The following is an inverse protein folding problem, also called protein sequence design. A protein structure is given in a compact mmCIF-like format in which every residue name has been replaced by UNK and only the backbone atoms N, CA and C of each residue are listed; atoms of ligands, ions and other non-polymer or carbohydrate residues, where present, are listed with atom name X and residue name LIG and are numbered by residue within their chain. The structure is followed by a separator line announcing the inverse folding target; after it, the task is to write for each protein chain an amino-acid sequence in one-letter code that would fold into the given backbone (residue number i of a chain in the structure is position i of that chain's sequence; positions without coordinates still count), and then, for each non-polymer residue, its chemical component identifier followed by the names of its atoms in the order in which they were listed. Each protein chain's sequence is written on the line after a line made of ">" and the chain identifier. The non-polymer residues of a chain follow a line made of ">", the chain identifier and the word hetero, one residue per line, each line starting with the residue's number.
data_IF_459351227525
#
_entry.id   IF_459351227525
#
_cell.length_a   1.000
_cell.length_b   1.000
_cell.length_c   1.000
_cell.angle_alpha   90.00
_cell.angle_beta   90.00
_cell.angle_gamma   90.00
#
_symmetry.space_group_name_H-M   'P 1'
#
loop_
_entity.id
_entity.type
_entity.pdbx_description
1 polymer ?
#
# COMPACT_ATOMS: atom_id res chain seq x y z
N UNK A 1 -7.36 47.47 -41.56
CA UNK A 1 -7.81 46.49 -41.74
C UNK A 1 -7.32 45.61 -40.30
N UNK A 2 -8.01 45.95 -39.16
CA UNK A 2 -7.92 45.32 -37.67
C UNK A 2 -8.32 43.83 -37.82
N UNK A 3 -7.02 42.91 -37.49
CA UNK A 3 -7.27 41.61 -36.92
C UNK A 3 -7.36 41.43 -35.24
N UNK A 4 -8.89 40.91 -35.28
CA UNK A 4 -9.00 41.06 -33.71
C UNK A 4 -8.20 39.47 -32.61
N UNK A 5 -7.32 39.07 -32.20
CA UNK A 5 -6.98 38.31 -31.36
C UNK A 5 -8.44 37.39 -30.89
N UNK A 6 -8.23 36.59 -31.30
CA UNK A 6 -9.61 35.58 -30.53
C UNK A 6 -8.63 35.03 -28.87
N UNK A 7 -9.51 35.73 -28.07
CA UNK A 7 -9.06 34.67 -27.07
C UNK A 7 -9.51 33.41 -26.45
N UNK A 8 -8.21 32.08 -26.26
CA UNK A 8 -8.66 30.89 -26.17
C UNK A 8 -9.82 30.92 -24.50
N UNK A 9 -10.53 30.40 -24.00
CA UNK A 9 -11.37 30.12 -23.60
C UNK A 9 -11.04 28.84 -23.07
N UNK A 10 -10.87 28.44 -21.52
CA UNK A 10 -10.39 28.01 -20.83
C UNK A 10 -11.80 26.72 -20.57
N UNK A 11 -11.21 25.64 -20.93
CA UNK A 11 -12.28 24.15 -20.84
C UNK A 11 -12.79 23.34 -19.36
N UNK A 12 -13.64 24.83 -18.66
CA UNK A 12 -13.56 24.52 -17.20
C UNK A 12 -15.36 24.81 -17.22
N UNK A 13 -15.94 25.66 -18.03
CA UNK A 13 -17.47 26.42 -17.40
C UNK A 13 -18.18 25.65 -18.18
N UNK A 14 -18.31 24.15 -18.77
CA UNK A 14 -19.80 23.84 -19.13
C UNK A 14 -20.50 23.05 -18.86
N UNK A 15 -20.66 22.67 -16.77
CA UNK A 15 -21.03 21.73 -16.38
C UNK A 15 -22.44 22.68 -15.49
N UNK A 16 -22.33 23.99 -15.73
CA UNK A 16 -23.70 24.71 -14.75
C UNK A 16 -24.40 25.10 -16.05
N UNK A 17 -25.56 24.78 -16.60
CA UNK A 17 -26.62 25.25 -17.09
C UNK A 17 -27.50 24.42 -17.99
N UNK A 18 -28.26 23.47 -17.39
CA UNK A 18 -29.41 23.40 -18.32
C UNK A 18 -29.91 22.28 -17.51
N UNK A 19 -30.58 22.83 -16.48
CA UNK A 19 -31.93 22.31 -15.44
C UNK A 19 -33.33 23.11 -15.34
N UNK A 20 -34.11 23.18 -16.19
CA UNK A 20 -35.10 23.54 -16.29
C UNK A 20 -35.88 23.21 -16.86
N UNK A 21 -37.37 22.95 -16.71
CA UNK A 21 -38.77 22.45 -17.14
C UNK A 21 -38.79 20.64 -18.00
N UNK A 22 -39.08 19.66 -17.31
CA UNK A 22 -40.75 19.11 -18.38
C UNK A 22 -40.29 17.66 -16.99
N UNK A 23 -41.79 18.44 -15.93
CA UNK A 23 -42.22 16.81 -15.44
C UNK A 23 -42.90 16.29 -16.57
N UNK A 24 -43.05 15.15 -16.66
CA UNK A 24 -44.14 14.63 -16.71
C UNK A 24 -44.37 13.21 -15.50
N UNK A 25 -45.08 13.32 -14.75
CA UNK A 25 -45.45 12.14 -13.61
C UNK A 25 -45.61 10.61 -14.64
N UNK A 26 -44.50 9.89 -14.26
CA UNK A 26 -44.84 8.53 -14.24
C UNK A 26 -44.58 7.63 -12.93
N UNK A 27 -46.20 7.81 -12.60
CA UNK A 27 -46.18 6.47 -11.04
C UNK A 27 -45.23 5.22 -11.77
N UNK A 28 -44.02 4.89 -11.82
CA UNK A 28 -43.84 3.43 -11.71
C UNK A 28 -43.69 2.95 -10.52
N UNK A 29 -44.23 1.85 -10.18
CA UNK A 29 -44.36 0.97 -9.34
C UNK A 29 -43.01 0.91 -8.66
N UNK A 30 -42.89 1.35 -7.24
CA UNK A 30 -41.85 0.61 -6.03
C UNK A 30 -41.94 -1.03 -6.27
N UNK A 31 -41.46 -1.80 -6.95
CA UNK A 31 -40.62 -3.17 -6.97
C UNK A 31 -39.73 -3.23 -5.38
N UNK A 32 -40.18 -3.30 -4.15
CA UNK A 32 -39.57 -3.42 -2.94
C UNK A 32 -38.03 -4.21 -3.40
N UNK A 33 -36.92 -3.89 -3.68
CA UNK A 33 -36.38 -4.34 -4.12
C UNK A 33 -35.56 -3.50 -2.09
N UNK A 34 -35.62 -4.92 -1.65
CA UNK A 34 -35.26 -4.68 -0.40
C UNK A 34 -33.75 -4.48 -0.44
N UNK A 35 -33.26 -3.51 -0.23
CA UNK A 35 -31.80 -2.84 -0.11
C UNK A 35 -31.37 -3.56 1.05
N UNK A 36 -31.04 -5.32 0.63
CA UNK A 36 -30.29 -6.46 1.66
C UNK A 36 -28.97 -5.58 1.71
N UNK A 37 -28.57 -5.21 3.01
CA UNK A 37 -26.97 -4.72 2.94
C UNK A 37 -25.89 -5.54 2.61
N UNK A 38 -25.32 -5.23 1.49
CA UNK A 38 -24.47 -5.83 0.92
C UNK A 38 -23.43 -6.14 1.54
N UNK A 39 -23.27 -7.65 2.05
CA UNK A 39 -22.30 -8.03 2.80
C UNK A 39 -21.10 -8.71 2.68
N UNK A 40 -20.21 -8.36 3.23
CA UNK A 40 -18.65 -9.33 3.19
C UNK A 40 -19.18 -11.02 2.87
N UNK A 41 -18.26 -11.42 1.52
CA UNK A 41 -18.49 -12.98 1.80
C UNK A 41 -16.77 -13.20 1.56
N UNK A 42 -17.02 -14.76 1.53
CA UNK A 42 -16.32 -15.46 1.04
C UNK A 42 -16.42 -17.07 0.10
N UNK A 43 -15.71 -16.88 -0.91
CA UNK A 43 -15.89 -17.42 -1.93
C UNK A 43 -14.55 -18.34 -2.39
N UNK A 44 -14.75 -19.88 -2.18
CA UNK A 44 -13.68 -21.18 -2.38
C UNK A 44 -12.91 -21.62 -1.37
N UNK A 45 -12.38 -22.56 -1.30
CA UNK A 45 -11.67 -23.94 -0.28
C UNK A 45 -11.19 -22.83 0.43
N UNK A 46 -11.36 -22.35 1.47
CA UNK A 46 -9.89 -21.66 2.88
C UNK A 46 -9.15 -22.71 3.10
N UNK A 47 -8.16 -23.00 2.73
CA UNK A 47 -6.84 -23.94 3.51
C UNK A 47 -5.43 -22.98 3.32
N UNK A 48 -5.02 -22.41 4.27
CA UNK A 48 -4.09 -21.95 4.28
C UNK A 48 -2.87 -22.78 5.41
N UNK A 49 -1.74 -23.18 5.14
CA UNK A 49 -0.74 -23.46 5.87
C UNK A 49 -0.29 -23.16 6.43
N UNK A 50 -0.20 -23.13 8.08
CA UNK A 50 0.84 -22.29 8.71
C UNK A 50 0.50 -20.99 9.11
N UNK A 51 -0.62 -20.19 8.89
CA UNK A 51 -1.83 -19.41 9.10
C UNK A 51 -2.37 -19.61 9.58
N UNK A 52 -3.02 -18.50 11.03
CA UNK A 52 -3.78 -18.44 11.82
C UNK A 52 -4.93 -17.94 11.31
N UNK A 53 -4.39 -16.18 11.28
CA UNK A 53 -5.11 -15.17 11.02
C UNK A 53 -4.33 -14.26 9.84
N UNK A 54 -4.93 -13.42 9.39
CA UNK A 54 -4.65 -12.26 8.26
C UNK A 54 -5.30 -11.05 8.51
N UNK A 55 -4.77 -9.63 8.31
CA UNK A 55 -5.13 -8.35 8.96
C UNK A 55 -5.18 -7.19 7.19
N UNK A 56 -6.03 -7.35 7.10
CA UNK A 56 -6.35 -6.91 5.87
C UNK A 56 -6.60 -4.98 6.13
N UNK A 57 -5.87 -4.18 5.38
CA UNK A 57 -5.89 -2.80 5.86
C UNK A 57 -6.26 -2.55 4.58
N UNK A 58 -7.66 -1.34 4.50
CA UNK A 58 -8.13 -0.41 3.86
C UNK A 58 -8.01 0.70 3.84
N UNK A 59 -7.37 1.37 2.56
CA UNK A 59 -6.58 2.63 2.78
C UNK A 59 -7.88 3.55 2.75
N UNK A 60 -9.01 3.57 2.72
CA UNK A 60 -10.47 4.18 2.57
C UNK A 60 -10.28 5.23 1.01
N UNK A 61 -11.15 6.80 1.68
CA UNK A 61 -11.00 7.82 0.65
C UNK A 61 -10.63 8.66 1.01
N UNK A 62 -9.47 9.49 0.46
CA UNK A 62 -8.75 10.94 0.53
C UNK A 62 -9.94 11.71 1.28
N UNK A 63 -9.80 12.41 2.43
CA UNK A 63 -10.32 13.22 3.46
C UNK A 63 -11.91 12.71 3.42
N UNK A 64 -11.91 11.34 3.68
CA UNK A 64 -13.54 10.77 4.35
C UNK A 64 -13.36 10.00 5.75
N UNK A 65 -12.39 10.16 6.14
CA UNK A 65 -11.82 9.89 7.55
C UNK A 65 -12.17 8.07 7.29
N UNK A 66 -12.41 7.54 6.24
CA UNK A 66 -12.96 6.03 6.13
C UNK A 66 -12.12 4.64 6.50
N UNK A 67 -10.90 5.18 6.55
CA UNK A 67 -9.95 3.99 6.44
C UNK A 67 -10.22 2.75 7.74
N UNK A 68 -9.84 1.10 7.37
CA UNK A 68 -10.37 0.52 7.65
C UNK A 68 -9.67 -0.71 8.06
N UNK A 69 -10.10 -1.84 9.44
CA UNK A 69 -9.23 -3.15 9.56
C UNK A 69 -10.06 -3.90 9.13
N UNK A 70 -9.76 -4.63 8.39
CA UNK A 70 -10.75 -6.56 8.24
C UNK A 70 -9.68 -7.51 8.53
N UNK A 71 -10.13 -8.36 9.83
CA UNK A 71 -9.59 -9.97 10.21
C UNK A 71 -10.08 -10.48 9.73
N UNK A 72 -9.11 -11.75 9.10
CA UNK A 72 -9.72 -13.12 8.87
C UNK A 72 -9.12 -14.16 9.34
N UNK A 73 -10.00 -14.95 10.36
CA UNK A 73 -9.74 -16.21 10.80
C UNK A 73 -9.65 -17.43 10.07
N UNK A 74 -8.92 -18.16 9.94
CA UNK A 74 -8.80 -19.13 9.37
C UNK A 74 -8.98 -20.57 10.11
N UNK A 75 -9.16 -20.52 11.38
CA UNK A 75 -9.83 -21.11 12.84
C UNK A 75 -10.89 -21.09 12.74
N UNK A 76 -11.63 -20.35 12.90
CA UNK A 76 -13.08 -19.71 13.12
C UNK A 76 -13.76 -20.07 12.06
N UNK A 77 -13.09 -19.01 10.51
CA UNK A 77 -13.81 -19.46 9.59
C UNK A 77 -14.41 -17.46 9.41
N UNK A 78 -14.49 -16.64 10.47
CA UNK A 78 -14.74 -15.74 10.39
C UNK A 78 -13.98 -14.49 10.12
N UNK A 79 -14.98 -14.09 9.40
CA UNK A 79 -14.48 -12.49 8.48
C UNK A 79 -15.06 -11.30 9.03
N UNK A 80 -14.37 -10.46 10.09
CA UNK A 80 -14.92 -8.93 10.72
C UNK A 80 -13.92 -8.11 10.18
N UNK A 81 -15.24 -7.67 9.33
CA UNK A 81 -15.04 -6.55 8.85
C UNK A 81 -15.27 -5.18 9.73
N UNK A 82 -14.72 -3.87 9.75
CA UNK A 82 -14.34 -3.03 10.39
C UNK A 82 -13.62 -3.60 12.02
N UNK A 83 -13.23 -4.05 12.10
CA UNK A 83 -12.59 -4.82 13.07
C UNK A 83 -11.77 -3.85 14.02
N UNK A 84 -11.01 -2.57 13.63
CA UNK A 84 -10.88 -1.76 14.85
C UNK A 84 -11.83 -1.10 15.24
N UNK A 85 -12.77 -0.48 14.62
CA UNK A 85 -13.81 0.37 15.03
C UNK A 85 -14.57 -0.40 15.99
N UNK A 86 -14.95 -1.43 15.89
CA UNK A 86 -15.88 -2.37 16.33
C UNK A 86 -15.12 -2.40 17.98
N UNK A 87 -13.92 -2.67 17.96
CA UNK A 87 -13.49 -2.87 19.73
C UNK A 87 -13.21 -1.48 19.77
N UNK A 88 -12.71 -0.73 19.23
CA UNK A 88 -12.21 0.57 19.82
C UNK A 88 -13.06 2.23 20.02
N UNK A 89 -14.53 1.31 19.37
CA UNK A 89 -15.31 2.47 19.26
C UNK A 89 -15.24 3.85 18.42
N UNK A 90 -13.94 4.29 17.90
CA UNK A 90 -13.71 4.94 17.27
C UNK A 90 -13.02 4.47 15.61
N UNK A 91 -13.02 5.49 14.95
CA UNK A 91 -12.36 5.42 13.16
C UNK A 91 -10.80 4.80 13.51
N UNK A 92 -10.68 4.54 12.81
CA UNK A 92 -9.42 4.30 12.43
C UNK A 92 -8.10 5.36 12.12
N UNK A 93 -8.91 6.23 11.03
CA UNK A 93 -8.66 7.56 10.46
C UNK A 93 -9.06 7.62 9.09
N UNK A 94 -7.66 8.68 8.36
CA UNK A 94 -8.12 8.97 6.87
C UNK A 94 -6.76 8.82 6.31
N UNK A 95 -7.02 7.91 5.18
CA UNK A 95 -5.86 7.72 4.15
C UNK A 95 -4.63 6.57 5.16
N UNK A 96 -5.03 5.42 5.39
CA UNK A 96 -4.11 4.23 5.96
C UNK A 96 -3.50 3.62 4.73
N UNK A 97 -2.12 4.04 5.20
CA UNK A 97 -1.03 3.31 4.28
C UNK A 97 -0.67 2.24 4.30
N UNK A 98 -0.07 1.78 5.82
CA UNK A 98 0.71 0.61 5.86
C UNK A 98 0.67 0.03 7.03
N UNK A 99 0.47 -1.73 7.33
CA UNK A 99 0.30 -1.81 8.80
C UNK A 99 1.37 -3.16 8.55
N UNK A 100 1.96 -3.75 9.72
CA UNK A 100 3.05 -4.46 10.05
C UNK A 100 2.83 -4.72 11.33
N UNK A 101 2.76 -6.47 11.93
CA UNK A 101 2.59 -7.20 12.66
C UNK A 101 4.31 -7.19 13.01
N UNK A 102 4.32 -6.75 14.35
CA UNK A 102 5.84 -6.86 15.29
C UNK A 102 5.70 -7.18 16.61
N UNK A 103 6.39 -8.13 17.05
CA UNK A 103 6.40 -8.79 18.11
C UNK A 103 4.17 -9.19 18.44
N UNK A 104 3.61 -8.08 19.94
CA UNK A 104 2.69 -8.41 19.94
C UNK A 104 1.75 -7.33 19.56
N UNK A 105 2.10 -6.63 18.32
CA UNK A 105 1.28 -5.20 17.99
C UNK A 105 1.53 -5.16 16.74
N UNK A 106 0.39 -4.64 16.73
CA UNK A 106 -0.40 -4.29 15.26
C UNK A 106 0.06 -2.44 14.58
N UNK A 107 1.10 -1.91 14.07
CA UNK A 107 1.14 -0.77 14.02
C UNK A 107 0.61 -0.56 12.63
N UNK A 108 -0.33 0.59 12.51
CA UNK A 108 -0.88 1.17 11.54
C UNK A 108 -0.65 2.56 11.03
N UNK A 109 0.14 2.77 10.07
CA UNK A 109 0.41 3.90 9.57
C UNK A 109 -0.81 4.68 8.75
N UNK A 110 -1.23 6.03 9.54
CA UNK A 110 -2.06 6.89 8.61
C UNK A 110 -1.92 8.06 8.43
N UNK A 111 -1.80 8.37 6.80
CA UNK A 111 -0.92 9.42 6.71
C UNK A 111 -2.00 10.75 6.66
N UNK A 112 -2.89 10.95 6.27
CA UNK A 112 -3.57 12.26 6.35
C UNK A 112 -4.00 12.47 7.77
N UNK A 113 -4.50 11.29 8.95
CA UNK A 113 -4.47 11.90 9.93
C UNK A 113 -2.82 12.22 10.79
N UNK A 114 -2.31 11.72 10.22
CA UNK A 114 -0.90 12.22 10.56
C UNK A 114 -0.72 11.22 12.21
N UNK A 115 -0.54 10.01 12.31
CA UNK A 115 -0.70 9.31 13.17
C UNK A 115 -0.13 7.53 12.85
N UNK A 116 0.47 6.88 14.27
CA UNK A 116 0.83 5.91 14.18
C UNK A 116 0.17 5.04 15.09
N UNK A 117 -0.61 4.23 14.79
CA UNK A 117 -1.76 3.42 15.41
C UNK A 117 -1.06 2.22 15.88
N UNK A 118 -0.91 2.05 17.15
CA UNK A 118 -0.80 0.88 17.86
C UNK A 118 -1.46 0.13 18.54
N UNK A 119 -1.74 -1.13 17.91
CA UNK A 119 -2.77 -1.95 18.70
C UNK A 119 -2.33 -3.54 19.10
N UNK A 120 -2.86 -3.52 20.18
CA UNK A 120 -2.43 -5.25 20.63
C UNK A 120 -3.17 -6.50 19.56
N UNK A 121 -2.08 -7.04 19.21
CA UNK A 121 -2.71 -8.35 18.66
C UNK A 121 -3.96 -9.12 19.36
N UNK A 122 -4.05 -9.39 20.74
CA UNK A 122 -4.69 -10.34 21.01
C UNK A 122 -5.88 -9.92 21.60
N UNK A 123 -6.20 -8.34 21.31
CA UNK A 123 -7.06 -7.91 21.92
C UNK A 123 -7.56 -7.66 20.67
N UNK A 124 -7.32 -6.78 19.85
CA UNK A 124 -7.74 -5.63 18.75
C UNK A 124 -7.65 -3.95 19.77
N UNK A 125 -7.18 -4.28 20.81
CA UNK A 125 -7.36 -2.53 21.14
C UNK A 125 -6.25 -1.56 21.21
N UNK A 126 -6.68 -0.57 21.05
CA UNK A 126 -5.51 0.37 20.83
C UNK A 126 -5.01 0.59 22.28
N UNK A 127 -3.68 0.42 21.97
CA UNK A 127 -2.39 0.63 22.85
C UNK A 127 -1.75 2.39 22.95
N UNK A 128 -1.43 2.85 21.92
CA UNK A 128 -1.72 3.97 21.73
C UNK A 128 -1.47 4.48 20.21
N UNK A 129 -1.83 5.40 20.12
CA UNK A 129 -1.94 6.73 18.88
C UNK A 129 -0.76 7.35 18.95
N UNK A 130 0.03 7.84 18.48
CA UNK A 130 1.69 8.00 18.57
C UNK A 130 1.04 9.22 17.28
N UNK A 131 0.90 10.50 17.30
CA UNK A 131 0.92 11.40 16.74
C UNK A 131 2.54 12.10 15.73
N UNK A 132 2.15 11.62 14.50
CA UNK A 132 3.36 11.90 13.34
C UNK A 132 3.86 13.34 13.14
N UNK A 133 3.45 14.19 13.71
CA UNK A 133 3.32 15.83 13.98
C UNK A 133 5.07 16.45 14.07
N UNK A 134 5.52 17.46 13.54
CA UNK A 134 6.58 18.60 14.03
C UNK A 134 6.30 18.89 15.05
N UNK A 135 6.96 20.18 16.05
CA UNK A 135 6.99 20.38 17.10
C UNK A 135 6.23 21.65 16.86
N UNK A 136 5.90 22.51 15.78
CA UNK A 136 5.30 23.43 16.05
C UNK A 136 3.59 22.89 15.15
N UNK A 137 3.32 21.56 15.29
CA UNK A 137 2.31 21.13 14.82
C UNK A 137 1.74 20.42 13.50
N UNK A 138 2.54 20.39 12.90
CA UNK A 138 2.28 20.13 10.96
C UNK A 138 2.28 19.05 10.71
N UNK A 139 1.40 18.66 9.61
CA UNK A 139 1.40 17.12 9.80
C UNK A 139 2.66 16.34 9.05
N UNK A 140 3.48 15.34 9.65
CA UNK A 140 4.26 14.67 8.66
C UNK A 140 4.39 13.77 7.71
N UNK A 141 2.45 13.87 7.42
CA UNK A 141 2.27 12.65 6.54
C UNK A 141 2.97 11.40 6.17
N UNK A 142 2.76 10.58 7.46
CA UNK A 142 3.77 9.27 7.16
C UNK A 142 3.08 8.29 6.75
N UNK A 143 4.08 7.22 5.78
CA UNK A 143 3.76 6.31 4.59
C UNK A 143 3.95 5.12 4.88
N UNK A 144 5.37 4.31 5.49
CA UNK A 144 5.72 3.05 5.13
C UNK A 144 6.38 2.89 6.32
N UNK A 145 6.70 1.43 7.09
CA UNK A 145 6.87 1.35 8.62
C UNK A 145 7.85 0.16 8.12
N UNK A 146 9.17 -0.06 8.53
CA UNK A 146 9.76 -0.83 9.10
C UNK A 146 10.59 -0.78 10.36
N UNK A 147 10.87 -2.21 10.73
CA UNK A 147 11.23 -2.95 11.93
C UNK A 147 12.89 -3.49 12.22
N UNK A 148 13.50 -2.86 12.98
CA UNK A 148 15.13 -3.59 13.34
C UNK A 148 14.99 -3.36 14.89
N UNK A 149 15.31 -4.66 15.23
CA UNK A 149 15.41 -5.33 16.71
C UNK A 149 14.18 -4.23 18.22
N UNK A 150 14.49 -3.72 18.53
CA UNK A 150 13.57 -2.90 19.20
C UNK A 150 13.20 -1.21 18.66
N UNK A 151 13.31 -1.25 17.41
CA UNK A 151 12.90 -0.22 16.69
C UNK A 151 11.87 -0.29 15.99
N UNK A 152 10.79 0.94 15.73
CA UNK A 152 10.16 1.06 14.35
C UNK A 152 11.09 2.18 13.87
N UNK A 153 10.58 2.54 11.85
CA UNK A 153 11.07 3.20 11.20
C UNK A 153 10.20 3.59 10.82
N UNK A 154 9.74 5.23 10.84
CA UNK A 154 8.27 5.64 9.67
C UNK A 154 8.77 6.70 8.88
N UNK A 155 8.52 6.30 7.46
CA UNK A 155 9.45 7.17 6.31
C UNK A 155 7.93 8.44 6.44
N UNK A 156 8.27 9.67 6.18
CA UNK A 156 6.91 10.23 5.90
C UNK A 156 7.17 11.51 4.82
N UNK A 157 6.22 11.72 3.86
CA UNK A 157 6.29 13.20 3.07
C UNK A 157 6.68 14.54 3.35
N UNK A 158 6.89 14.55 4.83
CA UNK A 158 7.67 15.75 5.34
C UNK A 158 8.99 15.63 4.99
N UNK A 159 10.22 14.45 4.50
CA UNK A 159 11.33 14.32 4.35
C UNK A 159 12.09 13.60 5.40
N UNK A 160 11.01 13.64 6.11
CA UNK A 160 11.88 12.45 7.14
C UNK A 160 11.77 11.03 7.35
N UNK A 161 12.55 10.56 8.37
CA UNK A 161 12.14 9.14 8.98
C UNK A 161 12.25 9.49 10.66
N UNK A 162 10.92 8.55 11.22
CA UNK A 162 11.26 8.99 12.71
C UNK A 162 11.37 7.51 13.20
N UNK A 163 12.35 7.47 14.28
CA UNK A 163 13.14 6.00 14.66
C UNK A 163 11.98 6.25 16.22
N UNK A 164 11.26 5.02 16.12
CA UNK A 164 10.32 5.03 17.76
C UNK A 164 10.75 3.32 18.38
N UNK A 165 10.88 3.89 19.47
CA UNK A 165 11.05 2.56 20.59
C UNK A 165 9.63 1.52 20.60
N UNK A 166 10.01 0.25 20.57
CA UNK A 166 8.95 -0.63 20.16
C UNK A 166 8.40 -0.72 21.58
N UNK A 167 8.84 -0.16 22.78
CA UNK A 167 8.68 -0.42 23.94
C UNK A 167 7.81 0.47 24.55
N UNK A 168 8.57 1.64 24.89
CA UNK A 168 7.70 2.60 25.42
C UNK A 168 7.09 3.50 24.38
N UNK A 169 6.81 3.42 22.91
CA UNK A 169 6.21 3.34 22.04
C UNK A 169 6.06 5.34 21.99
N UNK A 170 7.52 6.06 22.08
CA UNK A 170 8.06 7.26 22.07
C UNK A 170 8.96 7.64 20.61
N UNK A 171 8.73 8.47 20.08
CA UNK A 171 9.64 9.11 19.05
C UNK A 171 10.57 9.52 19.79
N UNK A 172 11.93 8.46 19.59
CA UNK A 172 13.55 9.22 20.28
C UNK A 172 14.06 9.86 19.34
N UNK A 173 13.91 9.95 17.53
CA UNK A 173 14.44 10.64 17.07
C UNK A 173 14.01 10.16 15.63
N UNK A 174 14.34 11.80 14.92
CA UNK A 174 13.96 12.35 13.11
C UNK A 174 15.17 12.40 12.47
N UNK A 175 15.46 11.94 11.32
CA UNK A 175 16.57 12.00 9.99
C UNK A 175 15.63 12.29 9.00
N UNK A 176 16.48 13.17 8.16
CA UNK A 176 16.44 14.04 7.05
C UNK A 176 16.63 12.70 6.19
N UNK A 177 15.78 12.68 5.07
CA UNK A 177 15.72 11.94 3.88
C UNK A 177 15.88 12.60 2.60
N UNK A 178 15.26 12.25 1.48
CA UNK A 178 14.78 12.98 0.17
C UNK A 178 13.64 13.68 0.05
N UNK A 179 12.95 14.07 -0.62
CA UNK A 179 11.91 14.63 -1.18
C UNK A 179 10.75 13.98 -0.92
N UNK A 180 9.82 13.85 -0.11
CA UNK A 180 8.23 12.86 -0.06
C UNK A 180 8.73 11.24 0.17
N UNK A 181 9.27 11.05 1.00
CA UNK A 181 9.58 9.20 1.15
C UNK A 181 8.19 8.96 1.24
N UNK A 182 8.32 7.88 0.27
CA UNK A 182 7.17 6.94 -0.21
C UNK A 182 7.32 5.52 0.69
N UNK A 183 8.65 4.96 0.43
CA UNK A 183 8.40 3.51 1.29
C UNK A 183 10.25 3.44 1.93
N UNK A 184 10.31 2.39 2.65
CA UNK A 184 11.53 1.97 3.19
C UNK A 184 11.84 0.35 3.83
N UNK A 185 12.79 0.19 3.67
CA UNK A 185 12.99 -1.27 3.55
C UNK A 185 14.47 -1.39 4.85
N UNK A 186 15.03 -1.98 5.51
CA UNK A 186 16.37 -2.68 6.36
C UNK A 186 16.95 -3.28 5.62
N UNK A 187 17.95 -3.22 5.53
CA UNK A 187 19.27 -4.30 5.10
C UNK A 187 20.38 -3.81 5.35
N UNK A 188 21.32 -5.00 6.29
CA UNK A 188 22.62 -4.77 6.26
C UNK A 188 22.82 -3.36 7.28
N UNK A 189 22.15 -3.83 8.41
CA UNK A 189 21.98 -2.55 9.50
C UNK A 189 21.73 -1.36 9.31
N UNK A 190 21.13 -1.16 7.76
CA UNK A 190 21.07 0.22 6.93
C UNK A 190 19.26 0.34 6.67
N UNK A 191 18.75 1.81 7.01
CA UNK A 191 17.72 1.92 6.21
C UNK A 191 17.51 2.73 4.42
N UNK A 192 16.88 1.26 3.74
CA UNK A 192 16.80 2.54 2.65
C UNK A 192 15.73 3.18 2.22
N UNK A 193 15.74 4.12 1.83
CA UNK A 193 14.37 4.69 1.77
C UNK A 193 14.22 5.19 0.25
N UNK A 194 13.06 5.23 -0.52
CA UNK A 194 12.80 5.72 -1.35
C UNK A 194 12.07 6.76 -1.65
N UNK A 195 12.30 8.11 -2.60
CA UNK A 195 12.25 9.19 -2.40
C UNK A 195 11.13 9.69 -4.06
N UNK A 196 9.84 9.76 -3.74
CA UNK A 196 9.17 9.78 -5.07
C UNK A 196 9.07 11.40 -5.57
N UNK A 197 9.01 12.17 -4.38
CA UNK A 197 9.21 13.75 -4.96
C UNK A 197 7.55 13.76 -5.15
N UNK A 198 6.58 13.20 -5.20
CA UNK A 198 5.28 12.98 -5.49
C UNK A 198 4.15 13.97 -5.27
N UNK A 199 4.21 14.41 -4.40
CA UNK A 199 3.90 16.07 -3.62
C UNK A 199 4.04 16.91 -4.56
N UNK A 200 5.38 17.26 -4.67
CA UNK A 200 6.34 18.23 -4.85
C UNK A 200 6.17 18.28 -7.21
N UNK A 201 5.83 17.30 -7.65
CA UNK A 201 5.24 17.15 -8.83
C UNK A 201 4.09 17.94 -8.78
N UNK A 202 2.94 17.81 -8.18
CA UNK A 202 1.41 18.15 -8.25
C UNK A 202 2.06 20.12 -7.85
N UNK A 203 2.84 20.67 -7.26
CA UNK A 203 3.45 21.52 -7.34
C UNK A 203 4.09 21.94 -8.28
N UNK A 204 4.71 21.65 -9.22
CA UNK A 204 5.08 21.93 -10.69
C UNK A 204 7.06 21.90 -10.20
N UNK A 205 7.49 21.51 -9.07
CA UNK A 205 8.72 21.02 -8.96
C UNK A 205 9.36 20.09 -9.29
N UNK A 206 8.71 18.83 -9.80
CA UNK A 206 8.84 17.76 -10.65
C UNK A 206 9.21 16.22 -9.37
N UNK A 207 9.62 15.60 -10.06
CA UNK A 207 9.59 14.38 -8.81
C UNK A 207 10.76 14.22 -8.12
N UNK A 208 11.45 12.87 -7.52
CA UNK A 208 12.62 12.90 -6.57
C UNK A 208 13.31 12.02 -7.78
N UNK A 209 14.68 11.57 -7.74
CA UNK A 209 15.00 9.93 -8.44
C UNK A 209 16.14 9.73 -7.22
N UNK A 210 16.03 9.77 -5.75
CA UNK A 210 16.88 9.32 -5.05
C UNK A 210 16.71 8.13 -3.84
N UNK A 211 17.28 6.67 -3.52
CA UNK A 211 17.16 6.05 -2.46
C UNK A 211 18.19 6.85 -1.31
N UNK A 212 17.56 7.01 -0.16
CA UNK A 212 18.19 7.73 1.07
C UNK A 212 18.81 6.63 1.39
N UNK A 213 19.95 6.32 1.79
CA UNK A 213 20.54 5.57 2.98
C UNK A 213 21.37 5.88 4.13
N UNK A 214 20.40 5.20 5.38
CA UNK A 214 20.49 5.79 6.75
C UNK A 214 21.32 4.63 7.77
N UNK A 215 22.05 5.10 7.93
CA UNK A 215 23.18 3.88 9.26
C UNK A 215 22.41 4.05 10.17
N UNK A 216 22.14 2.72 11.06
CA UNK A 216 20.86 2.40 11.90
C UNK A 216 21.82 3.13 13.23
N UNK A 217 22.99 2.45 13.23
CA UNK A 217 23.47 3.19 14.52
C UNK A 217 23.58 4.26 15.03
N UNK A 218 24.35 5.31 13.47
CA UNK A 218 24.30 6.97 14.12
C UNK A 218 22.74 7.19 13.80
N UNK A 219 22.21 6.91 13.01
CA UNK A 219 20.62 7.35 12.68
C UNK A 219 21.00 8.82 12.13
N UNK A 220 22.07 8.57 10.89
CA UNK A 220 22.10 9.59 9.91
C UNK A 220 22.00 8.72 8.47
N UNK A 221 21.84 9.91 7.75
CA UNK A 221 22.13 9.81 6.24
C UNK A 221 23.24 9.41 5.74
N UNK A 222 23.39 8.89 5.51
CA UNK A 222 25.47 8.45 4.96
C UNK A 222 25.64 8.57 3.21
N UNK A 223 24.31 8.26 2.53
CA UNK A 223 24.33 8.59 1.19
C UNK A 223 23.05 8.18 0.28
N UNK A 224 22.66 8.83 -0.41
CA UNK A 224 22.12 8.96 -1.92
C UNK A 224 22.44 8.08 -3.20
N UNK A 225 21.51 7.31 -3.56
CA UNK A 225 22.22 6.73 -4.70
C UNK A 225 20.63 7.21 -5.58
N UNK A 226 21.49 7.65 -6.48
CA UNK A 226 20.45 7.92 -7.85
C UNK A 226 19.79 5.93 -8.47
N UNK A 227 18.60 6.32 -8.55
CA UNK A 227 17.91 5.12 -9.04
C UNK A 227 17.03 5.40 -10.05
N UNK A 228 16.28 6.63 -10.52
CA UNK A 228 15.81 7.23 -11.62
C UNK A 228 14.19 7.57 -10.85
N UNK A 229 13.44 8.47 -12.04
CA UNK A 229 12.65 9.21 -10.99
C UNK A 229 11.48 8.54 -10.16
N UNK A 230 10.84 9.31 -9.62
CA UNK A 230 9.66 8.70 -8.83
C UNK A 230 9.46 7.44 -7.99
N UNK A 231 10.87 6.89 -7.02
CA UNK A 231 11.27 5.71 -6.64
C UNK A 231 9.56 5.15 -5.74
N UNK A 232 9.07 4.42 -5.53
CA UNK A 232 7.99 3.92 -5.01
C UNK A 232 8.45 2.19 -4.12
N UNK A 233 8.06 1.38 -4.49
CA UNK A 233 7.95 0.53 -3.33
C UNK A 233 8.96 0.01 -3.32
N UNK A 234 9.90 -0.21 -1.69
CA UNK A 234 11.82 -0.77 -2.07
C UNK A 234 11.79 -2.13 -1.30
N UNK A 235 12.16 -2.77 -1.69
CA UNK A 235 11.80 -4.72 -0.52
C UNK A 235 13.60 -5.02 -0.60
N UNK A 236 13.88 -5.84 0.50
CA UNK A 236 15.19 -6.28 0.69
C UNK A 236 14.66 -7.54 0.20
N UNK A 237 16.22 -8.31 -0.53
CA UNK A 237 15.96 -9.65 -0.64
C UNK A 237 16.47 -10.19 0.49
N UNK A 238 16.79 -11.79 0.69
CA UNK A 238 17.85 -12.74 1.41
C UNK A 238 19.46 -12.79 1.00
N UNK A 239 19.68 -12.11 0.21
CA UNK A 239 21.11 -12.17 -0.44
C UNK A 239 21.51 -10.84 -0.53
N UNK A 240 21.41 -9.64 -0.14
CA UNK A 240 21.97 -8.73 0.54
C UNK A 240 21.46 -7.64 -0.53
N UNK A 241 20.45 -7.40 -1.22
CA UNK A 241 20.07 -6.91 -2.34
C UNK A 241 19.27 -5.76 -1.77
N UNK A 242 18.64 -4.66 -2.22
CA UNK A 242 17.42 -4.25 -2.54
C UNK A 242 16.95 -3.56 -3.86
N UNK A 243 15.93 -3.87 -3.83
CA UNK A 243 15.08 -3.57 -5.04
C UNK A 243 13.68 -2.17 -4.92
N UNK A 244 13.99 -1.58 -5.93
CA UNK A 244 13.30 -0.54 -5.89
C UNK A 244 12.70 0.03 -7.34
N UNK A 245 11.36 0.12 -7.57
CA UNK A 245 10.32 0.30 -8.10
C UNK A 245 10.64 2.05 -8.55
N UNK A 246 10.90 1.70 -9.63
CA UNK A 246 10.74 3.37 -10.49
C UNK A 246 9.67 3.70 -11.54
N UNK A 247 8.53 4.76 -11.08
CA UNK A 247 7.73 5.20 -11.89
C UNK A 247 7.76 6.28 -13.08
N UNK A 248 8.65 6.67 -13.55
CA UNK A 248 9.12 7.98 -14.42
C UNK A 248 8.85 9.04 -13.97
N UNK A 249 9.00 9.88 -14.78
CA UNK A 249 8.10 11.34 -14.46
C UNK A 249 6.80 11.79 -14.95
N UNK A 250 6.50 10.83 -15.32
CA UNK A 250 5.11 10.82 -15.28
C UNK A 250 4.33 9.75 -15.38
N UNK A 251 2.97 9.63 -14.72
CA UNK A 251 2.50 7.87 -14.10
C UNK A 251 2.07 7.60 -15.57
N UNK A 252 1.51 8.52 -16.32
CA UNK A 252 0.73 8.18 -17.56
C UNK A 252 1.86 7.61 -19.08
N UNK A 253 3.16 8.42 -19.09
CA UNK A 253 3.74 7.83 -19.75
C UNK A 253 5.08 7.11 -19.32
N UNK A 254 4.78 6.47 -18.52
CA UNK A 254 5.65 5.68 -17.28
C UNK A 254 6.94 5.00 -18.13
N UNK A 255 8.17 5.81 -17.54
CA UNK A 255 9.12 4.98 -17.70
C UNK A 255 9.93 4.40 -16.56
N UNK A 256 8.64 3.21 -16.45
CA UNK A 256 9.16 1.93 -15.33
C UNK A 256 10.41 1.55 -15.26
N UNK A 257 10.92 0.68 -14.47
CA UNK A 257 11.98 0.36 -14.04
C UNK A 257 12.36 -0.66 -12.66
N UNK A 258 12.75 -1.65 -12.59
CA UNK A 258 13.20 -2.45 -11.44
C UNK A 258 14.51 -2.32 -11.06
N UNK A 259 15.23 -1.40 -10.12
CA UNK A 259 16.35 -1.05 -10.00
C UNK A 259 16.65 -2.16 -8.83
N UNK A 260 17.96 -3.02 -8.75
CA UNK A 260 19.13 -3.87 -8.12
C UNK A 260 19.81 -3.09 -7.56
N UNK A 261 19.85 -2.72 -5.96
CA UNK A 261 20.98 -2.23 -5.21
C UNK A 261 21.46 -3.13 -4.47
N UNK A 262 22.73 -3.05 -4.69
CA UNK A 262 24.12 -3.98 -3.64
C UNK A 262 24.04 -3.07 -2.16
N UNK A 263 23.69 -3.83 -0.95
CA UNK A 263 23.60 -3.16 -0.01
C UNK A 263 25.26 -3.25 0.67
N UNK A 264 25.88 -3.88 -0.01
CA UNK A 264 27.37 -4.07 0.54
C UNK A 264 28.02 -2.54 0.28
N UNK A 265 27.81 -2.34 -0.98
CA UNK A 265 28.76 -0.91 -1.26
C UNK A 265 27.93 0.21 -1.40
N UNK A 266 26.83 -0.14 -1.58
CA UNK A 266 25.53 1.20 -1.88
C UNK A 266 25.28 2.02 -3.30
N UNK A 267 25.26 0.51 -4.25
CA UNK A 267 25.36 1.00 -5.65
C UNK A 267 24.73 0.06 -6.32
N UNK A 268 23.59 1.39 -7.09
CA UNK A 268 22.66 0.58 -8.56
C UNK A 268 23.79 -0.82 -9.22
N UNK A 269 23.37 -1.78 -9.04
CA UNK A 269 24.05 -3.01 -9.65
C UNK A 269 23.69 -3.29 -11.12
N UNK A 270 21.87 -3.16 -11.41
CA UNK A 270 21.36 -3.36 -12.20
C UNK A 270 20.32 -2.52 -12.28
N UNK A 271 20.01 -2.21 -13.37
CA UNK A 271 18.80 -1.56 -14.19
C UNK A 271 17.86 -2.84 -14.51
N UNK A 272 16.45 -3.27 -14.26
CA UNK A 272 15.83 -4.13 -15.42
C UNK A 272 14.98 -2.90 -15.88
N UNK A 273 14.91 -3.40 -17.72
CA UNK A 273 13.70 -3.16 -18.26
C UNK A 273 12.49 -3.37 -18.02
N UNK A 274 11.68 -3.19 -16.82
CA UNK A 274 10.68 -4.27 -16.74
C UNK A 274 9.18 -3.16 -16.36
N UNK A 275 8.32 -3.03 -16.39
CA UNK A 275 7.16 -1.69 -16.19
C UNK A 275 6.79 -2.84 -14.66
N UNK A 276 6.91 -1.73 -14.03
CA UNK A 276 6.45 -2.67 -12.27
C UNK A 276 5.92 -1.20 -11.84
N UNK A 277 4.71 -1.31 -11.27
CA UNK A 277 4.26 -0.26 -10.23
C UNK A 277 4.50 -0.88 -8.77
N UNK A 278 4.23 -2.15 -8.37
CA UNK A 278 4.36 -2.48 -7.10
C UNK A 278 4.59 -3.81 -7.36
N UNK A 279 5.76 -4.87 -6.48
CA UNK A 279 6.17 -6.20 -6.69
C UNK A 279 6.14 -6.81 -5.07
N UNK A 280 5.96 -8.25 -4.71
CA UNK A 280 6.62 -8.86 -3.76
C UNK A 280 7.75 -10.12 -4.09
N UNK A 281 8.85 -10.25 -3.23
CA UNK A 281 9.32 -11.09 -3.05
C UNK A 281 9.52 -12.30 -2.49
N UNK A 282 10.00 -13.49 -3.38
CA UNK A 282 10.10 -14.65 -2.57
C UNK A 282 11.29 -15.08 -2.83
N UNK A 283 12.26 -15.33 -2.13
CA UNK A 283 13.69 -15.67 -2.65
C UNK A 283 13.97 -14.95 -3.81
N UNK A 284 14.65 -16.05 -4.92
CA UNK A 284 14.84 -15.18 -6.00
C UNK A 284 13.56 -14.70 -7.46
N UNK A 285 12.40 -14.82 -6.81
CA UNK A 285 11.49 -14.46 -7.30
C UNK A 285 10.11 -13.15 -6.80
N UNK A 286 10.78 -12.72 -7.95
CA UNK A 286 9.60 -11.34 -7.84
C UNK A 286 7.92 -11.61 -8.41
N UNK A 287 7.17 -10.82 -7.69
CA UNK A 287 5.96 -11.20 -8.13
C UNK A 287 5.81 -9.70 -8.55
N UNK A 288 5.65 -9.26 -9.80
CA UNK A 288 5.64 -8.01 -10.44
C UNK A 288 4.32 -7.49 -10.88
N UNK A 289 3.39 -6.60 -10.39
CA UNK A 289 2.26 -5.84 -10.67
C UNK A 289 2.35 -4.66 -11.57
N UNK A 290 1.94 -4.31 -12.72
CA UNK A 290 1.52 -3.77 -13.42
C UNK A 290 0.02 -2.84 -13.89
N UNK A 291 0.01 -1.72 -14.10
CA UNK A 291 -1.92 -1.39 -14.04
C UNK A 291 -1.40 -0.35 -15.24
N UNK A 292 -1.89 -0.33 -16.05
CA UNK A 292 -2.31 0.89 -17.46
C UNK A 292 -3.30 1.32 -16.78
N UNK A 293 -3.26 2.03 -16.57
CA UNK A 293 -4.58 3.44 -16.48
C UNK A 293 -5.34 4.04 -17.72
N UNK A 294 -4.76 3.93 -18.80
CA UNK A 294 -5.14 4.22 -19.98
C UNK A 294 -6.00 3.13 -20.48
N UNK A 295 -5.80 1.62 -20.70
CA UNK A 295 -6.29 0.99 -21.58
C UNK A 295 -6.79 -0.08 -20.00
N UNK A 296 -6.57 0.29 -18.72
CA UNK A 296 -6.65 -0.09 -17.58
C UNK A 296 -6.77 -1.52 -17.67
N UNK A 297 -5.72 -2.40 -18.52
CA UNK A 297 -4.89 -3.64 -17.94
C UNK A 297 -4.19 -3.61 -16.94
N UNK A 298 -4.66 -4.72 -16.25
CA UNK A 298 -3.32 -5.06 -15.36
C UNK A 298 -2.61 -6.23 -15.85
N UNK A 299 -1.49 -6.37 -15.27
CA UNK A 299 -0.73 -7.62 -15.41
C UNK A 299 0.08 -7.76 -14.50
N UNK A 300 0.22 -9.26 -13.97
CA UNK A 300 1.31 -9.90 -12.81
C UNK A 300 1.60 -10.91 -13.50
N UNK A 301 3.21 -10.37 -13.42
CA UNK A 301 4.50 -11.19 -14.04
C UNK A 301 5.04 -11.95 -12.38
N UNK A 302 5.99 -13.28 -13.58
CA UNK A 302 6.48 -13.99 -12.43
C UNK A 302 7.96 -13.58 -12.65
N UNK A 303 9.04 -12.93 -12.03
CA UNK A 303 10.76 -12.92 -12.72
C UNK A 303 11.71 -13.06 -12.12
N UNK A 304 12.61 -13.65 -12.80
CA UNK A 304 13.72 -13.85 -11.81
C UNK A 304 14.84 -13.00 -11.74
N UNK A 305 14.76 -12.42 -9.94
CA UNK A 305 15.48 -11.36 -9.65
C UNK A 305 17.34 -11.43 -10.33
N UNK A 306 17.90 -12.80 -9.84
CA UNK A 306 19.44 -12.81 -10.00
C UNK A 306 19.40 -12.58 -11.68
N UNK A 307 18.70 -13.78 -12.76
CA UNK A 307 18.76 -13.65 -13.84
C UNK A 307 18.95 -12.52 -14.91
N UNK A 308 17.23 -11.84 -14.40
CA UNK A 308 16.57 -10.55 -15.25
C UNK A 308 15.62 -11.38 -16.25
N UNK A 309 15.02 -12.66 -15.85
CA UNK A 309 14.60 -13.54 -16.79
C UNK A 309 13.05 -13.38 -16.36
N UNK A 310 11.84 -13.24 -17.24
CA UNK A 310 10.91 -13.53 -17.19
C UNK A 310 10.44 -15.28 -17.16
N UNK A 311 10.20 -15.24 -15.57
CA UNK A 311 9.82 -16.95 -15.61
C UNK A 311 8.44 -17.24 -16.42
N UNK A 312 7.24 -16.24 -15.84
CA UNK A 312 5.69 -16.14 -16.56
C UNK A 312 5.79 -15.13 -16.54
N UNK A 313 5.05 -15.42 -17.74
CA UNK A 313 4.18 -13.48 -18.13
C UNK A 313 3.42 -12.99 -17.50
N UNK A 314 2.33 -14.37 -17.38
CA UNK A 314 0.88 -14.07 -16.79
C UNK A 314 1.24 -14.98 -15.61
N UNK A 315 1.49 -14.53 -14.55
CA UNK A 315 1.08 -15.51 -13.12
C UNK A 315 0.10 -16.01 -13.00
N UNK A 316 -1.15 -15.59 -13.34
CA UNK A 316 -2.96 -15.96 -13.09
C UNK A 316 -2.69 -17.16 -14.08
N UNK A 317 -3.50 -18.37 -14.16
CA UNK A 317 -3.24 -18.94 -15.32
C UNK A 317 -4.89 -20.46 -14.82
N UNK A 318 -5.26 -19.85 -14.35
CA UNK A 318 -6.99 -20.29 -14.08
C UNK A 318 -7.92 -19.16 -15.11
N UNK A 319 -7.75 -18.38 -15.54
CA UNK A 319 -8.64 -17.32 -16.08
C UNK A 319 -9.55 -16.42 -14.61
N UNK A 320 -8.81 -16.23 -13.69
CA UNK A 320 -9.08 -15.84 -12.78
C UNK A 320 -9.08 -13.76 -13.11
N UNK A 321 -9.95 -12.86 -13.17
CA UNK A 321 -9.36 -11.56 -13.63
C UNK A 321 -9.60 -10.60 -12.71
N UNK A 322 -8.22 -9.70 -12.60
CA UNK A 322 -7.69 -8.85 -12.00
C UNK A 322 -8.29 -7.31 -12.59
N UNK A 323 -8.63 -6.56 -12.11
CA UNK A 323 -8.73 -5.38 -12.80
C UNK A 323 -8.15 -4.09 -12.30
N UNK A 324 -8.08 -4.16 -11.20
CA UNK A 324 -7.03 -3.23 -10.43
C UNK A 324 -6.20 -3.63 -9.37
N UNK A 325 -5.74 -4.12 -9.64
CA UNK A 325 -4.45 -4.82 -8.73
C UNK A 325 -4.01 -3.46 -7.91
N UNK A 326 -4.22 -3.42 -6.40
CA UNK A 326 -3.80 -2.07 -5.48
C UNK A 326 -2.86 -2.73 -4.45
N UNK A 327 -2.57 -3.81 -4.24
CA UNK A 327 -1.42 -4.31 -3.22
C UNK A 327 -1.09 -5.78 -3.66
N UNK A 328 -0.05 -6.14 -3.67
CA UNK A 328 0.79 -7.33 -3.48
C UNK A 328 1.67 -7.98 -2.66
N UNK A 329 0.87 -8.82 -1.91
CA UNK A 329 1.77 -9.42 -0.71
C UNK A 329 1.90 -11.47 -0.81
N UNK A 330 2.99 -11.76 -0.23
CA UNK A 330 3.57 -13.22 -0.09
C UNK A 330 3.17 -13.71 1.39
N UNK A 331 2.59 -14.47 1.78
CA UNK A 331 2.24 -15.21 2.53
C UNK A 331 3.61 -15.92 3.11
N UNK A 332 4.09 -15.49 4.12
CA UNK A 332 5.78 -16.12 4.30
C UNK A 332 5.16 -17.62 5.04
N UNK A 333 4.32 -18.33 5.59
CA UNK A 333 4.19 -19.55 6.07
C UNK A 333 3.94 -20.85 4.75
N UNK A 334 2.79 -20.22 4.25
CA UNK A 334 2.30 -20.87 2.57
C UNK A 334 3.41 -20.74 1.47
N UNK A 335 3.71 -19.44 1.22
CA UNK A 335 4.17 -18.90 -0.16
C UNK A 335 3.05 -18.47 -1.30
N UNK A 336 1.73 -18.70 -0.24
CA UNK A 336 0.39 -18.06 -1.41
C UNK A 336 0.56 -16.96 -1.61
N UNK A 337 0.25 -16.25 -2.55
CA UNK A 337 0.41 -14.84 -3.55
C UNK A 337 -0.72 -14.35 -2.73
N UNK A 338 -1.34 -12.87 -2.74
CA UNK A 338 -2.24 -12.41 -1.86
C UNK A 338 -2.34 -11.24 -2.91
N UNK A 339 -3.41 -10.76 -3.76
CA UNK A 339 -3.86 -9.49 -4.46
C UNK A 339 -4.76 -8.99 -3.80
N UNK A 340 -4.48 -7.43 -3.75
CA UNK A 340 -5.77 -7.03 -2.95
C UNK A 340 -6.63 -6.05 -4.89
N UNK A 341 -8.08 -5.82 -4.57
CA UNK A 341 -8.14 -5.46 -5.84
C UNK A 341 -9.16 -4.47 -5.52
N UNK A 342 -8.99 -2.98 -6.04
CA UNK A 342 -9.38 -1.75 -5.48
C UNK A 342 -10.59 -1.11 -6.95
N UNK A 343 -10.97 -2.39 -7.74
CA UNK A 343 -11.80 -1.46 -8.76
C UNK A 343 -11.87 -0.28 -9.36
N UNK A 344 -13.02 0.07 -9.33
CA UNK A 344 -13.22 1.85 -9.09
C UNK A 344 -12.59 2.43 -8.36
N UNK A 345 -12.13 2.24 -7.68
CA UNK A 345 -11.57 2.98 -5.64
C UNK A 345 -12.56 3.68 -5.30
N UNK A 346 -13.82 3.72 -5.66
CA UNK A 346 -14.86 4.37 -5.20
C UNK A 346 -15.64 3.76 -4.53
N UNK A 347 -16.10 2.04 -4.69
CA UNK A 347 -16.47 0.74 -4.19
C UNK A 347 -15.22 -0.03 -3.73
N UNK A 348 -16.09 -0.82 -2.63
CA UNK A 348 -15.66 -1.89 -1.70
C UNK A 348 -14.80 -2.94 -2.21
N UNK A 349 -13.36 -3.29 -1.62
CA UNK A 349 -12.35 -4.36 -2.85
C UNK A 349 -12.27 -5.48 -1.93
N UNK A 350 -11.96 -6.31 -3.11
CA UNK A 350 -11.64 -7.55 -2.47
C UNK A 350 -10.19 -8.51 -1.91
N UNK A 351 -10.08 -9.02 -1.46
CA UNK A 351 -8.65 -9.75 -1.50
C UNK A 351 -9.16 -10.91 -2.42
N UNK A 352 -7.67 -11.75 -3.09
CA UNK A 352 -7.76 -12.77 -3.52
C UNK A 352 -6.88 -13.26 -3.56
N UNK A 353 -6.79 -14.88 -2.88
CA UNK A 353 -5.20 -15.82 -2.74
C UNK A 353 -5.64 -16.82 -3.88
N UNK A 354 -3.41 -16.72 -4.03
CA UNK A 354 -3.63 -17.51 -5.38
C UNK A 354 -2.44 -18.16 -4.62
N UNK A 355 -2.69 -19.94 -5.35
CA UNK A 355 -1.15 -20.76 -4.91
C UNK A 355 -0.09 -20.27 -5.85
N UNK A 356 1.15 -20.47 -5.68
CA UNK A 356 2.41 -20.59 -6.47
C UNK A 356 2.27 -20.95 -7.92
N UNK A 357 1.01 -21.88 -8.53
CA UNK A 357 1.00 -21.91 -9.96
C UNK A 357 0.09 -20.83 -10.33
N UNK A 358 -0.30 -19.69 -9.80
CA UNK A 358 -1.23 -18.92 -10.26
C UNK A 358 -3.00 -19.47 -10.36
N UNK A 359 -3.42 -20.04 -9.26
CA UNK A 359 -4.52 -20.71 -9.21
C UNK A 359 -5.23 -20.16 -7.92
N UNK A 360 -6.30 -19.65 -8.51
CA UNK A 360 -7.27 -18.91 -7.40
C UNK A 360 -7.69 -19.98 -6.09
N UNK A 361 -6.93 -19.46 -5.37
CA UNK A 361 -7.57 -20.56 -3.68
C UNK A 361 -8.81 -20.39 -2.97
N UNK A 362 -8.74 -18.97 -2.91
CA UNK A 362 -10.17 -18.05 -2.27
C UNK A 362 -10.23 -16.73 -2.78
N UNK A 363 -11.17 -16.22 -2.56
CA UNK A 363 -11.81 -14.58 -2.63
C UNK A 363 -12.30 -13.99 -1.23
N UNK A 364 -11.93 -12.78 -0.33
CA UNK A 364 -12.67 -12.52 0.27
C UNK A 364 -12.87 -10.80 -0.12
N UNK A 365 -14.46 -11.12 -0.25
CA UNK A 365 -15.28 -9.98 -1.19
C UNK A 365 -15.58 -8.89 -0.44
N UNK A 366 -15.49 -7.45 -0.64
CA UNK A 366 -16.04 -6.49 0.21
C UNK A 366 -15.51 -5.95 1.35
N UNK A 367 -14.22 -6.26 1.32
CA UNK A 367 -13.47 -6.12 3.02
C UNK A 367 -13.40 -4.36 3.24
N UNK A 368 -13.45 -3.45 2.06
CA UNK A 368 -13.40 -2.28 2.55
C UNK A 368 -12.54 -1.34 1.11
N UNK A 369 -12.61 0.15 1.41
CA UNK A 369 -12.24 0.72 -0.06
C UNK A 369 -10.54 0.92 0.08
N UNK A 370 -10.54 0.51 -0.52
CA UNK A 370 -8.85 0.59 -0.97
C UNK A 370 -8.27 -0.70 -0.69
N UNK A 371 -8.43 -1.90 -0.47
CA UNK A 371 -7.66 -2.89 0.51
C UNK A 371 -6.14 -2.89 -0.25
N UNK A 372 -4.79 -2.14 0.71
CA UNK A 372 -3.74 -1.50 0.25
C UNK A 372 -2.35 -2.96 0.66
N UNK A 373 -2.94 -3.38 1.99
CA UNK A 373 -1.82 -4.26 2.70
C UNK A 373 -2.64 -5.42 3.80
N UNK A 374 -1.96 -6.58 3.32
CA UNK A 374 -2.15 -7.81 3.92
C UNK A 374 -1.07 -8.14 4.83
N UNK A 375 -1.66 -8.71 6.51
CA UNK A 375 -0.66 -8.91 7.06
C UNK A 375 -0.70 -10.22 7.63
N UNK A 376 0.03 -11.60 7.82
CA UNK A 376 -0.07 -12.77 8.30
C UNK A 376 0.28 -12.95 9.68
N UNK A 377 -0.17 -13.83 10.29
CA UNK A 377 -0.03 -14.08 12.10
C UNK A 377 0.20 -15.70 11.69
N UNK A 378 1.32 -16.24 12.29
CA UNK A 378 0.35 -17.82 12.48
C UNK A 378 -0.46 -17.64 13.99
N UNK A 379 -0.26 -16.69 14.60
CA UNK A 379 -1.28 -16.94 16.03
C UNK A 379 -2.04 -15.99 15.89
N UNK A 380 -3.16 -16.75 17.00
CA UNK A 380 -4.36 -16.56 16.71
C UNK A 380 -4.67 -15.32 17.80
N UNK A 381 -5.37 -14.80 17.79
CA UNK A 381 -5.69 -13.28 18.64
C UNK A 381 -6.89 -14.14 19.32
N UNK A 382 -6.85 -13.20 20.61
CA UNK A 382 -8.18 -13.89 21.42
C UNK A 382 -9.58 -13.29 21.47
N UNK A 383 -9.93 -12.36 20.45
CA UNK A 383 -11.37 -12.17 20.18
C UNK A 383 -12.27 -13.26 19.02
N UNK A 384 -11.41 -14.32 19.32
CA UNK A 384 -12.15 -15.29 18.80
C UNK A 384 -13.24 -16.41 19.97
N UNK A 385 -13.16 -15.84 20.74
CA UNK A 385 -13.46 -16.42 22.09
C UNK A 385 -15.12 -16.22 22.83
N UNK A 386 -15.61 -14.96 22.09
CA UNK A 386 -17.17 -14.49 22.20
C UNK A 386 -18.39 -14.87 20.63
#
# INVERSE_FOLDING_TARGET
>A
MKIQKMRKIKPIQWVCLLMGCVLPLFYASCDDMEDKPVTSTVEGQITETGTAEIYILSEGLFNLNNSSLTRYSFRTHQLKTNYFSTINKRGLGDTANDIALYGNKLYIVVNVSSTLEVVDFTTGQSIKQIPMRTENGSSRQPRHIAFHKDKAYVCSFDGTVARIDTTSLEIEATVKAGRNPESLCVQNEKLYVSNSGGLDYTEGIGVDNTVSVIDLASFTEIKKITVGPNSGCILPDSENFVYVATHGKNIVEGDYHLVKINSHTDEVERVFDEKVMNFAIQGNVGYLYNYNYQTEDASIKMFNLQTGETIREHFITDGTQIHTPYGIHINPYSGNIYITEAYSYTVTGDVLCFNQNGQLQFRLNRIGLNPNTVVFSNRASSTDTE
#
